data_IF_432729924132
#
_entry.id   IF_432729924132
#
_cell.length_a   1.000
_cell.length_b   1.000
_cell.length_c   1.000
_cell.angle_alpha   90.00
_cell.angle_beta   90.00
_cell.angle_gamma   90.00
#
_symmetry.space_group_name_H-M   'P 1'
#
loop_
_entity.id
_entity.type
_entity.pdbx_description
1 polymer ?
#
# COMPACT_ATOMS: atom_id res chain seq x y z
N UNK A 1 -37.73 -6.53 11.47
CA UNK A 1 -36.69 -7.39 10.25
C UNK A 1 -35.36 -7.17 11.10
N UNK A 2 -34.85 -8.16 11.79
CA UNK A 2 -33.64 -7.74 11.99
C UNK A 2 -33.08 -8.80 11.22
N UNK A 3 -31.83 -8.25 10.25
CA UNK A 3 -31.22 -9.21 9.01
C UNK A 3 -30.14 -9.72 10.20
N UNK A 4 -30.01 -10.76 10.57
CA UNK A 4 -28.59 -11.68 11.06
C UNK A 4 -27.81 -11.40 9.93
N UNK A 5 -27.10 -10.26 9.96
CA UNK A 5 -25.12 -10.65 9.27
C UNK A 5 -24.48 -11.60 9.70
N UNK A 6 -24.79 -12.33 9.32
CA UNK A 6 -23.96 -13.60 9.64
C UNK A 6 -22.29 -13.53 9.83
N UNK A 7 -22.05 -12.99 8.66
CA UNK A 7 -20.41 -12.61 8.43
C UNK A 7 -20.24 -11.39 8.81
N UNK A 8 -19.32 -11.12 9.36
CA UNK A 8 -18.31 -9.55 9.79
C UNK A 8 -17.74 -9.64 8.53
N UNK A 9 -16.79 -10.32 8.02
CA UNK A 9 -15.50 -10.49 7.24
C UNK A 9 -15.78 -11.15 5.82
N UNK A 10 -15.58 -11.08 4.50
CA UNK A 10 -15.69 -11.90 3.81
C UNK A 10 -14.20 -12.39 3.01
N UNK A 11 -13.54 -13.53 2.62
CA UNK A 11 -12.52 -13.80 2.21
C UNK A 11 -12.63 -13.46 0.10
N UNK A 12 -12.08 -12.64 -0.04
CA UNK A 12 -12.10 -12.16 -1.07
C UNK A 12 -11.93 -12.22 -2.67
N UNK A 13 -10.76 -13.14 -2.50
CA UNK A 13 -10.79 -14.55 -3.43
C UNK A 13 -9.46 -15.44 -3.02
N UNK A 14 -9.49 -16.67 -3.25
CA UNK A 14 -8.40 -17.86 -3.31
C UNK A 14 -7.38 -17.68 -3.67
N UNK A 15 -7.24 -16.68 -4.88
CA UNK A 15 -5.64 -16.37 -5.38
C UNK A 15 -5.44 -14.81 -4.62
N UNK A 16 -4.02 -15.33 -4.01
CA UNK A 16 -3.40 -14.96 -3.07
C UNK A 16 -2.02 -14.31 -3.74
N UNK A 17 -1.74 -14.27 -5.48
CA UNK A 17 -0.94 -13.48 -5.76
C UNK A 17 -1.06 -11.78 -5.54
N UNK A 18 -0.34 -11.49 -5.33
CA UNK A 18 0.26 -9.78 -4.72
C UNK A 18 -0.47 -8.79 -6.14
N UNK A 19 -0.24 -9.55 -7.54
CA UNK A 19 -0.25 -8.65 -8.75
C UNK A 19 -1.33 -8.75 -8.60
N UNK A 20 -2.28 -10.08 -8.63
CA UNK A 20 -3.77 -10.26 -8.65
C UNK A 20 -4.65 -9.27 -7.95
N UNK A 21 -3.97 -9.45 -6.74
CA UNK A 21 -4.79 -8.81 -5.24
C UNK A 21 -4.54 -7.81 -5.40
N UNK A 22 -3.89 -6.60 -6.38
CA UNK A 22 -4.24 -5.33 -6.44
C UNK A 22 -5.73 -5.04 -7.47
N UNK A 23 -5.73 -5.79 -7.72
CA UNK A 23 -7.09 -5.49 -8.72
C UNK A 23 -8.16 -6.20 -8.03
N UNK A 24 -8.24 -7.27 -7.42
CA UNK A 24 -9.40 -7.65 -7.10
C UNK A 24 -9.90 -7.01 -5.62
N UNK A 25 -8.59 -6.54 -5.11
CA UNK A 25 -8.89 -5.35 -4.02
C UNK A 25 -9.43 -4.34 -4.22
N UNK A 26 -9.12 -3.52 -5.27
CA UNK A 26 -10.17 -2.30 -6.33
C UNK A 26 -10.87 -2.96 -6.21
N UNK A 27 -11.63 -3.60 -6.96
CA UNK A 27 -12.48 -4.05 -7.31
C UNK A 27 -13.63 -4.34 -5.90
N UNK A 28 -12.81 -4.69 -5.39
CA UNK A 28 -13.84 -4.82 -3.95
C UNK A 28 -14.16 -3.42 -3.15
N UNK A 29 -13.22 -2.66 -3.12
CA UNK A 29 -13.02 -1.56 -2.34
C UNK A 29 -14.33 -0.43 -3.05
N UNK A 30 -15.05 -0.67 -4.38
CA UNK A 30 -16.14 -0.22 -4.77
C UNK A 30 -17.48 -0.45 -3.69
N UNK A 31 -18.25 -1.40 -3.46
CA UNK A 31 -19.03 -1.82 -2.47
C UNK A 31 -18.65 -1.74 -0.50
N UNK A 32 -17.20 -2.31 -0.63
CA UNK A 32 -16.98 -2.73 0.33
C UNK A 32 -15.69 -2.04 0.91
N UNK A 33 -15.67 -1.58 2.43
CA UNK A 33 -14.75 -0.74 3.19
C UNK A 33 -13.74 -2.33 3.41
N UNK A 34 -12.22 -1.37 3.93
CA UNK A 34 -10.96 -2.54 4.28
C UNK A 34 -11.49 -3.30 4.93
N UNK A 35 -11.93 -3.02 6.39
CA UNK A 35 -12.27 -4.09 7.81
C UNK A 35 -12.90 -4.78 6.99
N UNK A 36 -13.94 -5.71 6.23
CA UNK A 36 -14.26 -6.94 6.11
C UNK A 36 -13.83 -7.84 4.98
N UNK A 37 -12.89 -6.84 4.30
CA UNK A 37 -11.75 -7.86 3.11
C UNK A 37 -10.91 -8.16 3.93
N UNK A 38 -10.63 -10.21 3.89
CA UNK A 38 -9.84 -10.78 3.91
C UNK A 38 -8.44 -10.91 2.98
N UNK A 39 -7.35 -10.39 3.35
CA UNK A 39 -6.51 -10.22 2.50
C UNK A 39 -5.22 -11.08 3.47
N UNK A 40 -4.29 -12.08 2.75
CA UNK A 40 -3.36 -12.98 3.72
C UNK A 40 -2.49 -12.54 2.74
N UNK A 41 -1.30 -12.43 3.84
CA UNK A 41 -0.03 -13.17 2.61
C UNK A 41 0.34 -14.43 2.27
N UNK A 42 0.21 -14.70 1.29
CA UNK A 42 0.76 -15.98 0.96
C UNK A 42 1.89 -16.61 0.81
N UNK A 43 2.53 -17.80 0.57
CA UNK A 43 3.49 -18.36 0.05
C UNK A 43 4.15 -17.54 -1.51
N UNK A 44 5.84 -17.49 -1.50
CA UNK A 44 6.48 -16.72 -2.23
C UNK A 44 6.11 -17.07 -3.20
N UNK A 45 5.98 -18.63 -3.92
CA UNK A 45 5.21 -19.10 -5.32
C UNK A 45 3.80 -19.27 -4.78
N UNK A 46 2.79 -18.63 -5.75
CA UNK A 46 1.45 -17.99 -5.60
C UNK A 46 1.13 -19.83 -6.04
N UNK A 47 0.52 -20.21 -5.76
CA UNK A 47 -0.10 -22.08 -5.82
C UNK A 47 -1.36 -21.54 -7.44
N UNK A 48 -2.16 -20.12 -7.48
CA UNK A 48 -3.24 -20.27 -8.67
C UNK A 48 -2.78 -19.62 -9.83
N UNK A 49 -1.27 -18.84 -9.85
CA UNK A 49 -1.04 -18.10 -11.01
C UNK A 49 0.92 -18.57 -11.09
N UNK A 50 1.05 -19.24 -10.05
CA UNK A 50 2.91 -19.46 -10.15
C UNK A 50 3.51 -18.25 -10.16
N UNK A 51 3.45 -17.19 -10.00
CA UNK A 51 4.11 -16.34 -9.97
C UNK A 51 4.55 -16.14 -8.42
N UNK A 52 6.11 -15.43 -8.51
CA UNK A 52 6.69 -15.51 -7.51
C UNK A 52 6.78 -13.91 -7.02
N UNK A 53 6.66 -13.54 -6.13
CA UNK A 53 6.67 -11.82 -5.57
C UNK A 53 7.36 -11.60 -4.51
N UNK A 54 8.41 -10.76 -4.22
CA UNK A 54 8.86 -10.35 -2.84
C UNK A 54 7.58 -10.33 -1.77
N UNK A 55 8.76 -10.66 -1.04
CA UNK A 55 7.48 -10.88 0.49
C UNK A 55 7.02 -9.18 1.05
N UNK A 56 8.18 -8.05 0.32
CA UNK A 56 8.13 -6.74 0.74
C UNK A 56 6.49 -6.44 -0.35
N UNK A 57 6.52 -6.92 -1.25
CA UNK A 57 5.27 -6.53 -2.36
C UNK A 57 3.92 -7.37 -1.89
N UNK A 58 4.40 -8.50 -1.58
CA UNK A 58 3.15 -9.60 -0.90
C UNK A 58 2.68 -9.19 0.73
N UNK A 59 3.11 -8.83 1.12
CA UNK A 59 3.02 -7.95 2.60
C UNK A 59 2.53 -6.38 2.68
N UNK A 60 3.06 -5.66 1.77
CA UNK A 60 1.93 -4.36 1.54
C UNK A 60 0.78 -4.34 1.08
N UNK A 61 0.73 -5.35 -0.08
CA UNK A 61 -0.87 -5.85 -0.64
C UNK A 61 -1.52 -6.34 0.68
N UNK A 62 -1.48 -6.86 1.01
CA UNK A 62 -2.08 -7.65 2.69
C UNK A 62 -2.35 -6.66 3.27
N UNK A 63 -1.76 -5.65 3.56
CA UNK A 63 -2.06 -4.23 4.46
C UNK A 63 -3.21 -4.19 4.72
N UNK A 64 -4.31 -3.73 3.58
CA UNK A 64 -5.56 -2.34 3.76
C UNK A 64 -6.76 -3.65 3.30
N UNK A 65 -6.32 -4.36 4.35
CA UNK A 65 -7.42 -5.31 4.57
C UNK A 65 -7.38 -6.00 6.17
N UNK A 66 -8.76 -7.10 6.07
CA UNK A 66 -8.00 -7.91 7.56
C UNK A 66 -6.89 -9.12 7.13
N UNK A 67 -5.47 -8.64 7.50
CA UNK A 67 -4.10 -8.91 7.05
C UNK A 67 -4.49 -10.28 8.01
N UNK A 68 -3.84 -11.71 7.46
CA UNK A 68 -3.52 -12.70 7.62
C UNK A 68 -2.56 -13.25 7.39
N UNK A 69 -1.89 -14.44 7.31
CA UNK A 69 -0.73 -15.00 6.98
C UNK A 69 -1.23 -16.64 6.51
N UNK A 70 -1.01 -17.05 5.46
CA UNK A 70 -1.53 -18.44 4.59
C UNK A 70 -0.55 -18.86 3.79
N UNK A 71 0.68 -19.57 4.83
CA UNK A 71 1.88 -19.96 5.02
C UNK A 71 2.10 -21.03 5.40
N UNK A 72 2.53 -22.15 5.41
CA UNK A 72 3.48 -23.05 5.88
C UNK A 72 4.85 -22.72 6.60
N UNK A 73 4.65 -22.21 7.95
CA UNK A 73 5.76 -21.19 8.85
C UNK A 73 7.19 -22.01 8.90
N UNK A 74 6.88 -23.44 8.76
CA UNK A 74 8.29 -24.54 8.84
C UNK A 74 8.99 -24.26 7.47
N UNK A 75 8.22 -24.20 6.28
CA UNK A 75 9.30 -24.15 5.72
C UNK A 75 9.65 -22.50 4.76
N UNK A 76 9.46 -22.07 5.92
CA UNK A 76 9.92 -19.85 5.15
C UNK A 76 11.05 -20.30 5.48
N UNK A 77 11.96 -19.62 4.66
CA UNK A 77 13.22 -18.87 5.45
C UNK A 77 13.64 -18.50 6.20
N UNK A 78 14.51 -17.56 6.64
CA UNK A 78 14.71 -16.43 7.82
C UNK A 78 14.36 -15.16 6.94
N UNK A 79 14.26 -14.63 5.67
CA UNK A 79 14.15 -13.59 5.02
C UNK A 79 12.66 -13.53 4.63
N UNK A 80 11.89 -14.38 4.46
CA UNK A 80 10.09 -15.11 4.36
C UNK A 80 9.96 -14.43 6.40
N UNK A 81 10.36 -15.36 6.70
CA UNK A 81 9.87 -15.38 8.23
C UNK A 81 10.00 -13.15 8.83
N UNK A 82 11.22 -13.03 8.52
CA UNK A 82 11.38 -11.49 8.71
C UNK A 82 10.89 -10.46 8.72
N UNK A 83 10.27 -10.78 7.19
CA UNK A 83 9.02 -10.20 6.31
C UNK A 83 7.74 -10.50 6.77
N UNK A 84 7.15 -11.67 7.49
CA UNK A 84 5.86 -11.98 7.71
C UNK A 84 5.94 -11.25 9.24
N UNK A 85 7.14 -10.74 9.97
CA UNK A 85 6.67 -10.51 11.21
C UNK A 85 6.86 -8.98 11.34
N UNK A 86 7.87 -8.42 10.76
CA UNK A 86 7.21 -6.49 9.78
C UNK A 86 6.19 -6.28 9.59
N UNK A 87 5.84 -7.22 8.33
CA UNK A 87 4.07 -6.42 8.05
C UNK A 87 3.17 -6.99 9.37
N UNK A 88 3.63 -8.22 9.87
CA UNK A 88 2.69 -8.34 11.08
C UNK A 88 2.26 -6.90 12.13
N UNK A 89 3.39 -6.66 12.63
CA UNK A 89 3.98 -5.47 13.16
C UNK A 89 2.92 -4.24 13.07
N UNK A 90 3.25 -3.76 11.33
CA UNK A 90 3.12 -2.69 10.48
C UNK A 90 1.74 -2.97 10.66
N UNK A 91 1.01 -3.29 10.57
CA UNK A 91 -0.42 -3.87 10.17
C UNK A 91 -1.53 -3.61 11.90
N UNK A 92 -0.91 -4.20 13.02
CA UNK A 92 -1.02 -4.15 14.12
C UNK A 92 -1.20 -2.11 14.38
N UNK A 93 0.23 -1.85 14.02
CA UNK A 93 0.56 0.02 14.56
C UNK A 93 -1.02 0.79 13.35
N UNK A 94 -1.44 0.23 12.05
CA UNK A 94 -2.23 1.00 11.58
C UNK A 94 -3.74 0.67 11.41
N UNK A 95 -3.69 -0.90 12.02
CA UNK A 95 -4.90 -1.39 11.49
C UNK A 95 -6.23 -0.12 12.34
N UNK A 96 -5.98 0.12 13.33
CA UNK A 96 -7.04 0.93 13.92
C UNK A 96 -7.45 2.43 12.52
N UNK A 97 -6.48 2.86 11.52
CA UNK A 97 -7.00 3.48 11.17
C UNK A 97 -7.36 3.05 9.64
N UNK A 98 -6.60 1.58 9.61
CA UNK A 98 -6.96 0.95 8.41
C UNK A 98 -8.79 0.98 8.33
N UNK A 99 -8.81 0.27 9.45
CA UNK A 99 -10.35 -0.47 9.56
C UNK A 99 -11.66 0.35 9.96
N UNK A 100 -11.22 1.93 10.29
CA UNK A 100 -12.18 2.91 10.77
C UNK A 100 -12.31 3.91 9.84
N UNK A 101 -10.81 4.12 8.94
CA UNK A 101 -10.91 5.15 8.83
C UNK A 101 -11.78 5.18 7.34
N UNK A 102 -11.35 6.56 6.31
CA UNK A 102 -12.30 6.85 5.32
C UNK A 102 -11.15 6.19 4.14
N UNK A 103 -11.67 5.06 3.55
CA UNK A 103 -11.26 4.78 2.36
C UNK A 103 -11.24 5.55 1.43
N UNK A 104 -9.78 5.95 0.49
CA UNK A 104 -9.51 7.13 -0.73
C UNK A 104 -8.73 5.94 -1.94
N UNK A 105 -9.46 5.78 -3.14
CA UNK A 105 -8.81 5.34 -4.72
C UNK A 105 -8.38 7.08 -5.03
N UNK A 106 -7.42 6.54 -5.42
CA UNK A 106 -6.74 7.85 -6.09
C UNK A 106 -6.42 7.42 -7.70
N UNK A 107 -6.97 8.29 -8.58
CA UNK A 107 -6.25 8.11 -10.07
C UNK A 107 -5.39 8.45 -10.47
N UNK A 108 -4.64 7.19 -11.48
CA UNK A 108 -2.98 7.59 -11.89
C UNK A 108 -3.11 7.56 -13.05
N UNK A 109 -2.43 8.77 -14.15
CA UNK A 109 -2.14 8.36 -15.08
C UNK A 109 -2.67 7.15 -16.66
N UNK A 110 -2.23 6.44 -15.79
CA UNK A 110 -2.40 5.14 -16.33
C UNK A 110 -2.79 3.77 -15.64
N UNK A 111 -2.77 2.49 -15.85
CA UNK A 111 -3.26 1.38 -15.28
C UNK A 111 -1.76 0.69 -14.84
N UNK A 112 -0.86 1.05 -14.98
CA UNK A 112 0.45 0.56 -14.39
C UNK A 112 0.67 0.56 -13.01
N UNK A 113 0.24 1.77 -12.66
CA UNK A 113 0.27 2.12 -11.28
C UNK A 113 -1.05 2.57 -10.11
N UNK A 114 -1.19 1.52 -9.16
CA UNK A 114 -2.45 1.54 -8.54
C UNK A 114 -1.91 2.77 -7.05
N UNK A 115 -2.69 3.38 -6.86
CA UNK A 115 -2.50 4.36 -5.31
C UNK A 115 -3.91 4.20 -5.04
N UNK A 116 -4.37 3.93 -3.63
CA UNK A 116 -5.12 4.23 -2.74
C UNK A 116 -4.43 4.47 -1.17
N UNK A 117 -5.53 4.68 -0.23
CA UNK A 117 -5.14 5.06 1.24
C UNK A 117 -6.07 4.99 1.63
N UNK A 118 -6.26 5.50 3.35
CA UNK A 118 -7.33 5.39 4.44
C UNK A 118 -6.99 6.26 5.43
N UNK A 119 -7.35 7.86 5.37
CA UNK A 119 -7.68 8.70 6.31
C UNK A 119 -8.24 8.03 7.62
N UNK A 120 -7.56 8.96 9.10
CA UNK A 120 -8.61 8.74 9.96
C UNK A 120 -9.95 9.60 10.10
N UNK A 121 -10.87 9.22 10.99
CA UNK A 121 -12.27 10.11 10.93
C UNK A 121 -11.75 11.47 11.47
N UNK A 122 -10.74 11.98 12.09
CA UNK A 122 -10.38 13.36 12.60
C UNK A 122 -8.97 13.62 11.87
N UNK A 123 -8.60 13.27 10.84
CA UNK A 123 -8.42 13.38 9.61
C UNK A 123 -6.55 14.05 10.04
N UNK A 124 -6.28 13.11 11.52
CA UNK A 124 -4.97 13.37 12.04
C UNK A 124 -4.03 12.07 11.83
N UNK A 125 -4.42 10.96 10.77
CA UNK A 125 -3.40 10.51 10.39
C UNK A 125 -3.92 9.80 9.17
N UNK A 126 -3.22 9.41 8.45
CA UNK A 126 -3.47 8.99 7.39
C UNK A 126 -2.59 8.06 6.60
N UNK A 127 -2.75 7.00 5.71
CA UNK A 127 -1.55 5.95 5.20
C UNK A 127 -2.11 5.49 3.82
N UNK A 128 -1.42 5.80 2.62
CA UNK A 128 -1.48 5.96 1.47
C UNK A 128 -0.39 4.46 0.59
N UNK A 129 -0.81 3.46 -0.21
CA UNK A 129 -0.35 3.10 -0.74
C UNK A 129 0.02 3.33 -2.17
N UNK A 130 0.73 3.03 -2.94
CA UNK A 130 1.74 2.92 -4.30
C UNK A 130 2.30 1.89 -4.42
N UNK A 131 1.18 1.27 -5.64
CA UNK A 131 1.56 0.25 -6.27
C UNK A 131 1.86 0.01 -7.61
N UNK A 132 3.08 -0.28 -8.03
CA UNK A 132 3.63 -0.09 -9.46
C UNK A 132 3.21 -1.76 -10.17
N UNK A 133 2.28 -2.10 -10.88
CA UNK A 133 2.39 -3.26 -11.20
C UNK A 133 2.94 -3.37 -13.07
N UNK A 134 2.88 -2.47 -13.24
CA UNK A 134 4.02 -3.00 -14.54
C UNK A 134 5.19 -1.38 -14.79
N UNK A 135 5.94 -1.72 -15.90
CA UNK A 135 6.54 -0.95 -16.21
C UNK A 135 5.70 0.58 -16.45
N UNK A 136 6.14 1.70 -15.86
CA UNK A 136 5.31 3.11 -16.45
C UNK A 136 5.69 3.45 -17.46
N UNK A 137 4.63 3.72 -18.31
CA UNK A 137 4.29 4.70 -19.47
C UNK A 137 5.59 5.78 -19.66
N UNK A 138 5.50 5.96 -19.22
CA UNK A 138 6.20 7.70 -19.01
C UNK A 138 7.46 7.13 -17.91
N UNK A 139 8.24 8.47 -18.27
CA UNK A 139 9.55 8.09 -17.01
C UNK A 139 9.37 9.20 -15.72
N UNK A 140 7.95 10.01 -15.70
CA UNK A 140 8.19 11.36 -15.19
C UNK A 140 6.54 11.13 -14.74
N UNK A 141 6.16 10.59 -13.66
CA UNK A 141 5.17 10.21 -12.77
C UNK A 141 4.40 11.87 -12.48
N UNK A 142 3.16 11.62 -12.55
CA UNK A 142 2.55 12.89 -12.17
C UNK A 142 2.10 12.61 -10.65
N UNK A 143 2.55 14.08 -10.28
CA UNK A 143 2.78 13.90 -8.66
C UNK A 143 1.11 12.98 -8.13
N UNK A 144 1.48 12.55 -6.83
CA UNK A 144 0.38 12.08 -6.03
C UNK A 144 -0.34 13.03 -5.32
N UNK A 145 -1.67 13.36 -5.36
CA UNK A 145 -2.41 14.33 -4.82
C UNK A 145 -3.07 13.32 -3.52
N UNK A 146 -2.93 13.11 -2.48
CA UNK A 146 -3.38 12.38 -1.51
C UNK A 146 -4.87 13.08 -1.16
N UNK A 147 -5.98 12.53 -1.47
CA UNK A 147 -7.43 13.35 -0.94
C UNK A 147 -7.66 12.89 0.68
N UNK A 148 -9.16 13.28 0.97
CA UNK A 148 -9.39 13.63 2.35
C UNK A 148 -8.29 14.06 3.53
N UNK A 149 -7.41 14.52 3.20
CA UNK A 149 -6.60 15.52 4.29
C UNK A 149 -7.47 17.20 4.55
N UNK A 150 -7.53 17.56 5.92
CA UNK A 150 -7.98 18.75 6.29
C UNK A 150 -6.90 19.90 5.67
N UNK A 151 -7.23 20.84 4.89
CA UNK A 151 -6.80 21.89 3.94
C UNK A 151 -5.69 22.25 4.55
N UNK A 152 -6.49 23.00 6.01
CA UNK A 152 -5.57 23.83 6.74
C UNK A 152 -4.61 23.32 7.48
N UNK A 153 -4.77 22.40 7.91
CA UNK A 153 -3.83 21.69 8.58
C UNK A 153 -2.29 21.06 8.05
N UNK A 154 -1.31 21.02 9.17
CA UNK A 154 0.11 20.19 8.40
C UNK A 154 0.34 19.29 8.50
N UNK A 155 0.66 17.79 8.00
CA UNK A 155 1.39 16.73 7.73
C UNK A 155 2.89 16.45 7.93
N UNK A 156 3.23 15.82 8.46
CA UNK A 156 4.65 15.17 8.30
C UNK A 156 4.01 14.16 7.79
N UNK A 157 4.87 13.76 6.76
CA UNK A 157 5.12 12.65 5.36
C UNK A 157 6.10 12.09 5.49
N UNK A 158 5.99 10.63 6.25
CA UNK A 158 6.99 9.78 6.53
C UNK A 158 6.89 8.53 4.90
N UNK A 159 7.73 8.25 4.74
CA UNK A 159 8.12 7.10 3.93
C UNK A 159 8.26 5.71 5.10
N UNK A 160 7.08 4.95 5.12
CA UNK A 160 7.08 3.86 6.13
C UNK A 160 7.51 2.76 5.58
N UNK A 161 7.24 1.99 4.27
CA UNK A 161 8.11 1.14 3.71
C UNK A 161 8.04 1.20 2.46
N UNK A 162 8.97 0.55 1.73
CA UNK A 162 9.72 0.93 0.16
C UNK A 162 10.58 -0.83 -0.23
N UNK A 163 10.48 -1.17 -1.59
CA UNK A 163 11.03 -2.69 -1.70
C UNK A 163 12.73 -2.02 -1.65
N UNK A 164 13.47 -1.36 -1.06
CA UNK A 164 15.24 -1.54 -0.94
C UNK A 164 15.35 -0.80 -2.28
N UNK A 165 14.60 0.95 -2.84
CA UNK A 165 14.87 1.10 -3.82
C UNK A 165 16.21 1.44 -4.31
N UNK A 166 17.34 0.96 -5.33
CA UNK A 166 18.62 1.19 -5.80
C UNK A 166 18.56 2.37 -6.50
N UNK A 167 19.35 3.51 -6.56
CA UNK A 167 19.96 3.98 -7.25
C UNK A 167 20.93 4.03 -8.27
N UNK A 168 20.83 3.75 -9.69
CA UNK A 168 21.79 3.97 -10.44
C UNK A 168 23.19 4.40 -10.19
N UNK A 169 23.66 3.30 -10.43
CA UNK A 169 25.27 4.17 -10.28
C UNK A 169 26.38 2.11 -10.15
N UNK A 170 26.45 1.18 -10.57
CA UNK A 170 26.41 0.42 -10.62
C UNK A 170 26.31 -1.28 -11.23
N UNK A 171 24.78 -0.24 -11.98
CA UNK A 171 23.95 -1.34 -13.03
C UNK A 171 22.53 -1.54 -12.03
N UNK A 172 21.58 -1.61 -13.01
CA UNK A 172 20.30 -1.65 -12.94
C UNK A 172 19.40 -0.72 -12.22
N UNK A 173 18.16 -0.20 -12.20
CA UNK A 173 17.08 0.34 -11.60
C UNK A 173 17.18 2.01 -12.52
N UNK A 174 16.09 2.75 -12.06
CA UNK A 174 15.47 3.82 -13.08
C UNK A 174 15.53 5.42 -12.61
N UNK A 175 15.91 5.47 -11.15
CA UNK A 175 16.34 6.88 -10.71
C UNK A 175 17.77 7.10 -10.70
N UNK A 176 18.18 7.95 -10.81
CA UNK A 176 19.86 8.83 -10.16
C UNK A 176 19.56 9.67 -8.71
N UNK A 177 18.10 9.78 -8.48
CA UNK A 177 18.12 10.49 -7.31
C UNK A 177 16.76 10.15 -6.26
N UNK A 178 16.30 9.61 -5.39
CA UNK A 178 14.99 9.90 -4.94
C UNK A 178 14.23 11.16 -4.81
N UNK A 179 13.07 11.78 -4.43
CA UNK A 179 12.20 12.45 -4.40
C UNK A 179 12.74 13.05 -2.57
N UNK A 180 13.10 14.33 -2.26
CA UNK A 180 13.46 14.52 -0.72
C UNK A 180 12.88 13.77 0.21
N UNK A 181 11.60 13.86 0.29
CA UNK A 181 10.52 13.51 1.49
C UNK A 181 10.81 11.87 1.42
N UNK A 182 11.25 11.50 0.85
CA UNK A 182 11.88 9.74 0.66
C UNK A 182 12.58 9.71 2.29
N UNK A 183 13.38 10.65 1.55
CA UNK A 183 14.92 10.47 2.61
C UNK A 183 14.75 11.44 4.26
N UNK A 184 13.88 12.17 3.78
CA UNK A 184 13.88 12.92 4.70
C UNK A 184 12.39 13.57 5.43
N UNK A 185 12.04 13.02 6.29
CA UNK A 185 10.08 13.72 6.82
C UNK A 185 10.11 15.09 6.61
N UNK A 186 8.66 15.19 5.38
CA UNK A 186 8.85 16.74 5.20
C UNK A 186 7.25 17.17 6.31
N UNK A 187 7.01 18.23 6.72
CA UNK A 187 6.05 19.34 6.45
C UNK A 187 5.69 19.68 5.91
N UNK A 188 4.11 19.24 5.59
CA UNK A 188 3.78 19.85 4.06
C UNK A 188 2.16 20.18 4.20
N UNK A 189 1.60 21.36 4.23
CA UNK A 189 -0.01 21.49 4.55
C UNK A 189 -1.37 20.64 3.93
N UNK A 190 -1.97 20.13 4.36
CA UNK A 190 -2.87 19.32 3.63
C UNK A 190 -3.26 19.93 2.20
N UNK A 191 -3.68 21.18 2.30
CA UNK A 191 -3.54 21.89 0.99
C UNK A 191 -3.11 21.65 0.04
N UNK A 192 -1.91 21.93 0.46
CA UNK A 192 -0.72 21.53 -0.71
C UNK A 192 -0.56 19.67 -1.23
N UNK A 193 -0.28 19.15 -0.31
CA UNK A 193 -0.77 17.28 -0.65
C UNK A 193 -2.02 17.17 -1.39
N UNK A 194 -3.21 17.81 -1.42
CA UNK A 194 -3.96 17.85 -2.49
C UNK A 194 -4.42 17.83 -3.58
N UNK A 195 -3.61 19.25 -3.76
CA UNK A 195 -3.80 20.41 -5.07
C UNK A 195 -2.50 20.12 -5.85
N UNK A 196 -1.23 20.02 -5.41
CA UNK A 196 0.13 20.13 -5.48
C UNK A 196 0.71 18.17 -5.72
N UNK A 197 0.55 17.78 -4.51
CA UNK A 197 1.08 16.18 -4.37
C UNK A 197 2.16 16.50 -4.46
N UNK A 198 2.35 15.13 -3.93
CA UNK A 198 4.00 14.43 -3.72
C UNK A 198 4.53 13.77 -5.06
N UNK A 199 5.98 14.38 -5.56
CA UNK A 199 6.31 13.87 -6.55
C UNK A 199 6.96 11.92 -6.16
N UNK A 200 6.68 11.09 -6.89
CA UNK A 200 6.73 9.97 -6.94
C UNK A 200 7.62 9.51 -7.23
N UNK A 201 8.68 8.36 -6.84
CA UNK A 201 9.59 7.48 -7.20
C UNK A 201 9.40 6.74 -8.80
N UNK A 202 10.11 6.68 -9.35
CA UNK A 202 10.06 5.34 -10.31
C UNK A 202 10.44 4.34 -10.03
N UNK A 203 9.19 3.29 -9.83
CA UNK A 203 9.49 2.43 -9.14
C UNK A 203 9.37 1.16 -10.06
N UNK A 204 10.18 -0.35 -9.65
CA UNK A 204 10.14 -1.41 -10.79
C UNK A 204 9.01 -1.74 -10.61
N UNK A 205 8.45 -2.94 -11.89
CA UNK A 205 7.32 -3.40 -11.64
C UNK A 205 6.97 -4.29 -10.48
N UNK A 206 6.26 -4.65 -9.90
CA UNK A 206 5.33 -5.73 -9.25
C UNK A 206 6.46 -5.25 -8.11
N UNK A 207 6.38 -4.12 -7.74
CA UNK A 207 6.66 -3.22 -6.20
C UNK A 207 5.67 -2.29 -6.00
N UNK A 208 5.68 -1.89 -3.98
CA UNK A 208 4.95 -0.81 -3.73
C UNK A 208 5.96 -0.26 -2.81
N UNK A 209 5.31 1.19 -2.37
CA UNK A 209 5.55 1.69 -1.54
C UNK A 209 4.85 2.24 -0.29
N UNK A 210 4.60 2.30 1.19
CA UNK A 210 3.79 2.85 1.78
C UNK A 210 4.40 4.22 2.90
N UNK A 211 3.59 5.01 2.94
CA UNK A 211 3.49 6.58 2.90
C UNK A 211 2.28 6.58 4.45
N UNK A 212 2.86 7.56 4.89
CA UNK A 212 2.70 7.56 6.64
C UNK A 212 2.30 9.06 6.38
N UNK A 213 1.11 9.48 7.17
CA UNK A 213 0.83 10.60 7.36
C UNK A 213 0.58 11.44 8.83
N UNK A 214 0.92 12.17 9.55
CA UNK A 214 0.46 12.52 10.77
C UNK A 214 0.18 14.22 10.71
N UNK A 215 -0.58 14.54 11.34
CA UNK A 215 -0.87 15.97 11.77
C UNK A 215 0.30 16.39 13.05
N UNK A 216 0.40 17.26 12.46
CA UNK A 216 1.61 18.32 13.36
C UNK A 216 1.10 19.70 13.80
#
# INVERSE_FOLDING_TARGET
MKSSNASHRFWASDNNDALERNTIQRGMSYFFPPEVMGAHIGNRHCHATFRQHSIAFRGLTALFGHMGLELDPVSADEEERAGYRKYAALHKQWRDVIHHGVQWRIDMPDATTLAHGVVSPDKAQAIFLVSQLAMPDYTLMAPLRLAGLEASARYQVTLLDHPNIQITGEGGHTMRKLPAWMTTPQTVSGEWLQQAGLALPILDPESAILIGLQRV
#
